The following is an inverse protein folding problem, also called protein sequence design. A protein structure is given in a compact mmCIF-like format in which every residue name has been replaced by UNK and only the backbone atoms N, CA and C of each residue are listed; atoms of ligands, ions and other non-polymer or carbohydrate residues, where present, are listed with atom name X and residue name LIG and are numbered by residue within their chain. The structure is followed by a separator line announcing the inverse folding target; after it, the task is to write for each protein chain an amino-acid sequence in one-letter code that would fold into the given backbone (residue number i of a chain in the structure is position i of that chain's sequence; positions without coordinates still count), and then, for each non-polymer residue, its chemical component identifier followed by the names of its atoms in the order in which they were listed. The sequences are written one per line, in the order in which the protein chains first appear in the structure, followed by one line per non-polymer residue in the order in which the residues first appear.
data_IF_900652427287
#
_entry.id   IF_900652427287
#
_cell.length_a   1.000
_cell.length_b   1.000
_cell.length_c   1.000
_cell.angle_alpha   90.00
_cell.angle_beta   90.00
_cell.angle_gamma   90.00
#
_symmetry.space_group_name_H-M   'P 1'
#
loop_
_entity.id
_entity.type
_entity.pdbx_description
1 polymer ?
#
# COMPACT_ATOMS: atom_id res chain seq x y z
N UNK A 1 -60.35 -2.26 2.50
CA UNK A 1 -59.41 -1.56 2.36
C UNK A 1 -58.31 -1.63 4.12
N UNK A 2 -57.59 -2.57 3.81
CA UNK A 2 -56.77 -2.94 5.19
C UNK A 2 -55.36 -1.75 5.06
N UNK A 3 -55.13 -1.46 6.47
CA UNK A 3 -53.81 -0.54 6.27
C UNK A 3 -53.35 -0.89 7.42
N UNK A 4 -52.04 -0.77 7.91
CA UNK A 4 -51.10 -0.97 8.93
C UNK A 4 -49.89 -0.58 8.43
N UNK A 5 -49.58 0.39 9.62
CA UNK A 5 -48.15 1.22 9.82
C UNK A 5 -47.61 0.46 10.87
N UNK A 6 -46.58 0.07 9.87
CA UNK A 6 -45.07 -0.49 10.92
C UNK A 6 -43.89 0.65 11.16
N UNK A 7 -43.79 0.28 12.44
CA UNK A 7 -42.63 1.31 12.80
C UNK A 7 -40.71 0.71 12.57
N UNK A 8 -40.41 1.28 11.64
CA UNK A 8 -38.97 0.81 11.64
C UNK A 8 -38.61 0.57 12.97
N UNK A 9 -37.55 -1.20 12.77
CA UNK A 9 -36.56 -1.36 14.19
C UNK A 9 -35.32 -0.59 13.83
N UNK A 10 -34.18 -0.86 14.45
CA UNK A 10 -33.48 0.25 14.71
C UNK A 10 -32.06 -0.22 13.65
N UNK A 11 -32.33 -1.46 13.12
CA UNK A 11 -31.57 -2.48 12.46
C UNK A 11 -31.45 -2.27 11.23
N UNK A 12 -30.67 -1.86 10.16
CA UNK A 12 -30.64 -1.65 9.28
C UNK A 12 -30.47 -3.83 8.63
N UNK A 13 -31.17 -3.61 6.86
CA UNK A 13 -31.21 -5.29 6.26
C UNK A 13 -32.34 -5.20 5.88
N UNK A 14 -32.84 -6.37 5.19
CA UNK A 14 -34.42 -6.72 4.42
C UNK A 14 -34.74 -6.87 5.70
N UNK A 15 -36.21 -6.37 5.80
CA UNK A 15 -37.28 -6.65 6.63
C UNK A 15 -38.51 -7.31 5.82
N UNK A 16 -39.20 -8.66 5.97
CA UNK A 16 -40.04 -9.12 5.29
C UNK A 16 -41.36 -9.18 6.31
N UNK A 17 -42.07 -8.32 5.29
CA UNK A 17 -43.38 -8.30 5.96
C UNK A 17 -44.56 -9.39 5.76
N UNK A 18 -44.83 -10.21 6.23
CA UNK A 18 -45.94 -11.35 6.23
C UNK A 18 -47.27 -10.65 6.54
N UNK A 19 -48.31 -10.65 5.62
CA UNK A 19 -50.14 -10.87 5.90
C UNK A 19 -50.80 -12.10 5.61
N UNK A 20 -51.61 -12.75 6.81
CA UNK A 20 -51.75 -13.99 6.50
C UNK A 20 -53.28 -13.70 7.09
N UNK A 21 -54.09 -14.60 6.35
CA UNK A 21 -55.99 -14.83 6.54
C UNK A 21 -55.96 -16.60 5.97
N UNK A 22 -56.64 -17.08 6.74
CA UNK A 22 -56.91 -18.16 6.81
C UNK A 22 -56.17 -19.40 6.20
N UNK A 23 -55.15 -19.35 6.55
CA UNK A 23 -53.86 -20.29 6.02
C UNK A 23 -53.69 -19.77 4.97
N UNK A 24 -53.90 -18.62 4.22
CA UNK A 24 -53.29 -18.20 3.15
C UNK A 24 -52.28 -17.13 3.45
N UNK A 25 -50.94 -16.47 2.46
CA UNK A 25 -49.73 -15.81 3.55
C UNK A 25 -49.71 -15.05 1.78
N UNK A 26 -49.03 -13.86 2.00
CA UNK A 26 -48.82 -12.81 1.26
C UNK A 26 -47.73 -11.93 1.57
N UNK A 27 -46.16 -11.93 1.11
CA UNK A 27 -44.87 -11.39 1.61
C UNK A 27 -44.34 -10.21 0.89
N UNK A 28 -44.57 -9.54 1.66
CA UNK A 28 -43.20 -8.11 0.80
C UNK A 28 -41.98 -8.08 1.29
N UNK A 29 -41.10 -7.67 0.86
CA UNK A 29 -39.94 -7.28 1.42
C UNK A 29 -39.45 -5.74 0.95
N UNK A 30 -38.82 -5.48 2.70
CA UNK A 30 -38.69 -3.75 2.59
C UNK A 30 -36.79 -3.86 3.45
N UNK A 31 -36.09 -3.25 2.12
CA UNK A 31 -34.82 -2.94 2.57
C UNK A 31 -34.44 -1.44 3.54
N UNK A 32 -34.47 -1.56 5.08
CA UNK A 32 -34.26 -1.04 5.69
C UNK A 32 -32.60 -0.41 5.80
N UNK A 33 -32.35 0.89 5.30
CA UNK A 33 -31.11 1.37 5.13
C UNK A 33 -30.79 2.30 6.65
N UNK A 34 -29.67 1.82 7.34
CA UNK A 34 -28.97 2.68 9.02
C UNK A 34 -28.78 4.57 8.86
N UNK A 35 -28.87 4.81 9.24
CA UNK A 35 -28.42 6.28 8.88
C UNK A 35 -27.86 7.03 8.12
N UNK A 36 -26.98 8.17 8.52
CA UNK A 36 -25.85 8.89 8.14
C UNK A 36 -24.62 7.59 9.75
N UNK A 37 -23.51 7.35 8.56
CA UNK A 37 -22.69 6.11 9.15
C UNK A 37 -21.74 7.15 10.43
N UNK A 38 -21.76 6.88 11.32
CA UNK A 38 -21.13 7.09 12.56
C UNK A 38 -19.41 7.37 12.59
N UNK A 39 -18.84 8.16 12.08
CA UNK A 39 -17.47 8.01 11.91
C UNK A 39 -16.45 7.32 12.94
N UNK A 40 -17.19 7.98 14.28
CA UNK A 40 -16.53 7.00 15.37
C UNK A 40 -16.30 6.03 15.75
N UNK A 41 -17.75 5.48 15.14
CA UNK A 41 -17.86 4.13 15.65
C UNK A 41 -17.29 3.25 14.56
N UNK A 42 -17.00 4.10 13.55
CA UNK A 42 -16.97 2.58 12.31
C UNK A 42 -15.31 2.54 12.45
N UNK A 43 -14.93 1.41 11.28
CA UNK A 43 -13.10 1.65 11.27
C UNK A 43 -12.36 0.80 9.54
N UNK A 44 -11.72 1.73 9.37
CA UNK A 44 -10.89 1.08 8.47
C UNK A 44 -9.70 0.42 8.73
N UNK A 45 -9.61 -0.93 8.12
CA UNK A 45 -8.10 -1.41 8.18
C UNK A 45 -7.89 -1.80 7.09
N UNK A 46 -6.77 -2.28 6.76
CA UNK A 46 -6.09 -3.08 6.31
C UNK A 46 -5.76 -4.36 6.41
N UNK A 47 -5.68 -5.60 5.76
CA UNK A 47 -4.91 -7.23 6.12
C UNK A 47 -3.50 -6.70 6.11
N UNK A 48 -3.44 -7.98 6.96
CA UNK A 48 -1.92 -7.76 7.43
C UNK A 48 -0.91 -9.37 6.23
N UNK A 49 -0.50 -9.09 5.11
CA UNK A 49 0.15 -10.28 4.65
C UNK A 49 1.89 -10.52 5.58
N UNK A 50 1.64 -11.99 5.53
CA UNK A 50 2.75 -12.43 6.21
C UNK A 50 4.19 -12.13 5.35
N UNK A 51 4.40 -11.14 4.70
CA UNK A 51 5.61 -10.84 3.86
C UNK A 51 5.41 -9.40 3.16
N UNK A 52 6.61 -9.05 2.88
CA UNK A 52 6.26 -7.47 2.12
C UNK A 52 5.26 -7.70 0.93
N UNK A 53 4.73 -6.63 0.53
CA UNK A 53 4.06 -6.18 -0.43
C UNK A 53 4.97 -5.31 -1.19
N UNK A 54 5.09 -6.10 -2.29
CA UNK A 54 6.12 -5.44 -3.76
C UNK A 54 5.87 -4.25 -4.33
N UNK A 55 6.10 -3.19 -4.65
CA UNK A 55 5.33 -2.29 -5.62
C UNK A 55 5.48 -2.85 -7.21
N UNK A 56 5.05 -3.66 -7.47
CA UNK A 56 4.96 -4.29 -8.83
C UNK A 56 3.72 -3.69 -9.93
N UNK A 57 2.73 -3.35 -8.87
CA UNK A 57 1.05 -3.03 -9.86
C UNK A 57 0.22 -4.02 -9.15
N UNK A 58 0.69 -4.91 -9.18
CA UNK A 58 0.04 -6.91 -8.70
C UNK A 58 -0.21 -6.87 -7.51
N UNK A 59 0.70 -6.87 -7.01
CA UNK A 59 0.64 -7.20 -5.10
C UNK A 59 0.08 -6.02 -4.73
N UNK A 60 -1.26 -6.62 -3.57
CA UNK A 60 -2.14 -5.28 -2.66
C UNK A 60 -2.45 -5.53 -1.58
N UNK A 61 -2.32 -5.02 -1.08
CA UNK A 61 -3.59 -4.99 0.13
C UNK A 61 -4.79 -4.83 -0.12
N UNK A 62 -5.48 -5.11 0.59
CA UNK A 62 -7.16 -4.97 0.92
C UNK A 62 -7.38 -4.64 1.90
N UNK A 63 -8.05 -3.69 1.76
CA UNK A 63 -8.68 -2.35 2.83
C UNK A 63 -10.35 -2.49 2.88
N UNK A 64 -10.78 -2.55 4.16
CA UNK A 64 -12.00 -3.12 4.60
C UNK A 64 -12.49 -2.12 5.90
N UNK A 65 -13.27 -1.37 5.16
CA UNK A 65 -14.27 -0.26 6.12
C UNK A 65 -15.47 -1.14 6.67
N UNK A 66 -15.17 -1.09 7.64
CA UNK A 66 -16.46 -1.45 8.72
C UNK A 66 -17.20 -0.26 9.04
N UNK A 67 -18.23 -0.22 8.15
CA UNK A 67 -19.80 0.87 8.41
C UNK A 67 -20.75 0.84 9.64
N UNK A 68 -20.66 1.42 10.36
CA UNK A 68 -21.99 1.66 11.55
C UNK A 68 -22.36 3.08 12.18
N UNK A 69 -23.39 2.81 12.07
CA UNK A 69 -24.16 4.33 12.85
C UNK A 69 -24.05 4.57 14.24
N UNK A 70 -24.32 5.42 15.03
CA UNK A 70 -24.31 5.54 16.13
C UNK A 70 -25.19 4.36 17.10
N UNK A 71 -25.73 3.72 16.77
CA UNK A 71 -26.60 2.46 17.16
C UNK A 71 -25.48 1.19 17.52
N UNK A 72 -24.91 1.66 16.01
CA UNK A 72 -23.65 0.07 15.68
C UNK A 72 -24.51 -0.89 14.81
N UNK A 73 -25.20 -0.35 14.07
CA UNK A 73 -25.92 -0.86 12.83
C UNK A 73 -24.95 -0.58 11.74
N UNK A 74 -25.56 -1.84 11.13
CA UNK A 74 -24.74 -1.97 9.50
C UNK A 74 -24.92 -0.57 8.60
N UNK A 75 -24.44 0.14 8.04
CA UNK A 75 -24.74 1.41 7.12
C UNK A 75 -24.38 0.32 5.52
N UNK A 76 -25.59 0.12 5.05
CA UNK A 76 -25.87 -1.13 3.98
C UNK A 76 -25.69 -0.20 2.61
N UNK A 77 -25.37 -0.83 1.57
CA UNK A 77 -25.66 -0.70 -0.16
C UNK A 77 -24.88 0.73 -0.16
N UNK A 78 -23.64 1.50 0.29
CA UNK A 78 -23.19 2.52 0.17
C UNK A 78 -22.00 2.34 -0.62
N UNK A 79 -21.62 0.68 -1.43
CA UNK A 79 -20.51 0.99 -1.88
C UNK A 79 -20.83 1.92 -3.49
N UNK A 80 -21.00 2.34 -4.11
CA UNK A 80 -21.36 3.77 -4.80
C UNK A 80 -21.11 4.68 -4.33
N UNK A 81 -21.22 5.05 -3.22
CA UNK A 81 -20.82 6.34 -2.82
C UNK A 81 -19.75 6.27 -2.02
N UNK A 82 -19.05 5.32 -1.53
CA UNK A 82 -17.78 5.45 -0.93
C UNK A 82 -16.84 5.94 -1.82
N UNK A 83 -15.30 5.86 -1.35
CA UNK A 83 -14.22 5.82 -2.30
C UNK A 83 -12.85 6.02 -0.73
N UNK A 84 -12.11 4.68 -1.51
CA UNK A 84 -11.02 5.07 -0.99
C UNK A 84 -9.74 5.92 -1.79
N UNK A 85 -9.31 6.76 -1.21
CA UNK A 85 -8.52 7.98 -1.51
C UNK A 85 -6.86 7.95 -1.39
N UNK A 86 -6.06 7.51 -2.15
CA UNK A 86 -4.34 8.04 -1.37
C UNK A 86 -4.13 9.38 -1.72
N UNK A 87 -3.54 9.61 -0.40
CA UNK A 87 -2.93 11.23 -0.42
C UNK A 87 -2.26 11.36 -2.20
N UNK A 88 -1.15 10.47 -1.74
CA UNK A 88 -0.41 10.22 -3.31
C UNK A 88 -0.67 9.39 -4.27
N UNK A 89 -1.28 9.99 -5.29
CA UNK A 89 -2.00 8.59 -6.38
C UNK A 89 -0.98 8.57 -7.49
N UNK A 90 0.25 9.26 -7.34
CA UNK A 90 1.55 8.63 -8.35
C UNK A 90 1.82 7.47 -8.20
N UNK A 91 1.49 6.28 -9.39
CA UNK A 91 1.71 5.03 -9.39
C UNK A 91 0.47 4.38 -8.16
N UNK A 92 -0.39 4.36 -7.98
CA UNK A 92 -1.54 3.76 -7.13
C UNK A 92 -2.52 3.46 -7.80
N UNK A 93 -2.63 2.36 -7.31
CA UNK A 93 -4.09 1.63 -7.87
C UNK A 93 -5.11 1.43 -7.16
N UNK A 94 -6.48 1.88 -6.93
CA UNK A 94 -7.42 1.28 -6.00
C UNK A 94 -8.24 0.89 -6.97
N UNK A 95 -8.92 -0.26 -6.26
CA UNK A 95 -9.76 -1.43 -6.97
C UNK A 95 -11.42 -0.97 -6.68
N UNK A 96 -11.58 -1.04 -6.96
CA UNK A 96 -13.76 -0.73 -6.83
C UNK A 96 -13.74 -1.28 -5.57
N UNK A 97 -14.65 -0.53 -4.93
CA UNK A 97 -15.18 -0.95 -3.27
C UNK A 97 -16.90 -1.69 -3.84
N UNK A 98 -16.69 -2.90 -3.08
CA UNK A 98 -18.46 -4.08 -3.08
C UNK A 98 -18.27 -3.90 -1.16
N UNK A 99 -19.64 -3.61 -1.50
CA UNK A 99 -19.84 -4.69 0.36
C UNK A 99 -20.10 -6.03 -0.15
N UNK A 100 -19.16 -6.44 1.14
CA UNK A 100 -18.77 -8.39 1.10
C UNK A 100 -19.91 -8.94 1.83
N UNK A 101 -20.20 -8.04 2.78
CA UNK A 101 -21.13 -8.42 4.04
C UNK A 101 -21.92 -6.98 4.64
N UNK A 102 -22.92 -7.03 5.25
CA UNK A 102 -23.90 -6.23 5.65
C UNK A 102 -22.96 -5.15 6.12
N UNK A 103 -22.63 -3.51 5.79
CA UNK A 103 -21.76 -2.43 5.79
C UNK A 103 -20.52 -2.96 6.32
N UNK A 104 -19.65 -4.04 5.31
CA UNK A 104 -18.75 -3.86 5.36
C UNK A 104 -18.48 -3.78 4.01
N UNK A 105 -17.21 -3.03 3.47
CA UNK A 105 -16.88 -2.52 2.03
C UNK A 105 -15.71 -3.30 2.27
N UNK A 106 -15.15 -3.44 0.94
CA UNK A 106 -13.88 -4.35 0.85
C UNK A 106 -13.05 -3.66 -0.70
N UNK A 107 -12.04 -3.27 -0.66
CA UNK A 107 -11.45 -2.85 -1.88
C UNK A 107 -9.98 -3.36 -1.82
N UNK A 108 -9.28 -3.37 -3.00
CA UNK A 108 -7.73 -3.60 -3.03
C UNK A 108 -6.98 -2.56 -3.31
N UNK A 109 -5.42 -2.49 -2.99
CA UNK A 109 -4.99 -0.80 -3.06
C UNK A 109 -3.82 -1.86 -3.48
N UNK A 110 -2.94 -1.40 -4.85
CA UNK A 110 -1.97 -1.73 -5.18
C UNK A 110 -1.02 -0.85 -5.16
N UNK A 111 0.72 -0.89 -5.82
CA UNK A 111 1.40 0.23 -6.25
C UNK A 111 2.21 0.10 -7.18
N UNK A 112 2.93 0.79 -7.99
CA UNK A 112 3.96 0.82 -8.84
C UNK A 112 5.09 1.89 -8.03
N UNK A 113 5.49 1.71 -6.87
CA UNK A 113 6.22 2.93 -5.86
C UNK A 113 6.18 2.18 -4.77
N UNK A 114 7.56 2.30 -4.43
CA UNK A 114 7.42 1.93 -3.34
C UNK A 114 7.54 2.65 -1.86
N UNK A 115 7.54 2.68 -0.70
CA UNK A 115 7.03 3.44 0.44
C UNK A 115 5.93 3.72 1.03
N UNK A 116 5.29 4.54 1.79
CA UNK A 116 4.26 4.27 2.53
C UNK A 116 3.41 5.15 1.66
N UNK A 117 2.25 4.49 1.97
CA UNK A 117 0.84 5.05 0.98
C UNK A 117 -0.45 5.06 1.99
N UNK A 118 -0.46 6.43 2.17
CA UNK A 118 -1.47 6.66 3.17
C UNK A 118 -3.57 6.72 2.47
N UNK A 119 -4.00 5.95 2.95
CA UNK A 119 -5.24 6.08 1.76
C UNK A 119 -6.54 6.43 2.82
N UNK A 120 -7.35 7.44 2.51
CA UNK A 120 -8.54 8.34 3.21
C UNK A 120 -9.78 7.51 3.00
N UNK A 121 -10.75 7.00 3.55
CA UNK A 121 -12.06 6.95 3.20
C UNK A 121 -12.89 7.97 3.16
N UNK A 122 -13.72 8.40 2.00
CA UNK A 122 -14.91 9.45 1.91
C UNK A 122 -15.85 8.33 1.62
N UNK A 123 -17.02 9.73 1.93
CA UNK A 123 -18.66 9.13 1.20
C UNK A 123 -18.96 10.29 0.85
N UNK A 124 -19.17 9.98 -0.75
CA UNK A 124 -19.23 11.03 -2.03
C UNK A 124 -18.13 11.92 -1.90
N UNK A 125 -17.98 13.39 -1.47
CA UNK A 125 -16.85 14.38 -1.57
C UNK A 125 -16.34 14.48 -0.16
N UNK A 126 -16.96 13.94 0.48
CA UNK A 126 -17.09 13.95 2.59
C UNK A 126 -15.51 13.10 2.67
N UNK A 127 -14.60 13.73 3.62
CA UNK A 127 -13.92 12.61 3.97
C UNK A 127 -14.14 12.47 5.22
N UNK A 128 -14.11 11.01 5.45
CA UNK A 128 -14.66 10.45 6.84
C UNK A 128 -13.21 10.53 7.93
N UNK A 129 -12.71 11.97 8.03
CA UNK A 129 -12.40 12.11 9.49
C UNK A 129 -10.81 11.25 9.69
N UNK A 130 -11.40 10.50 10.76
CA UNK A 130 -9.95 9.55 11.37
C UNK A 130 -10.23 7.97 10.40
N UNK A 131 -11.05 7.81 9.61
CA UNK A 131 -10.98 6.73 8.54
C UNK A 131 -10.15 6.57 7.28
N UNK A 132 -8.80 6.22 8.27
CA UNK A 132 -7.56 6.27 7.06
C UNK A 132 -6.38 4.88 7.64
N UNK A 133 -5.85 4.43 6.82
CA UNK A 133 -4.26 3.49 6.92
C UNK A 133 -3.46 4.04 5.96
N UNK A 134 -2.41 3.43 6.85
CA UNK A 134 -1.00 3.60 6.03
C UNK A 134 -0.60 2.57 5.71
N UNK A 135 0.07 2.14 4.27
CA UNK A 135 0.22 1.24 3.63
C UNK A 135 1.54 0.70 3.40
N UNK A 136 2.33 -0.35 3.45
CA UNK A 136 3.30 -0.16 3.18
C UNK A 136 4.28 -0.80 1.93
N UNK A 137 4.81 -0.28 0.66
CA UNK A 137 4.59 -1.06 -0.30
C UNK A 137 6.66 -1.20 -0.11
N UNK A 138 7.15 -2.31 -0.89
CA UNK A 138 8.68 -2.31 -0.70
C UNK A 138 8.89 -2.79 -2.48
N UNK A 139 10.39 -1.64 -2.50
CA UNK A 139 10.85 -2.26 -3.81
C UNK A 139 10.94 -3.68 -4.24
N UNK A 140 10.81 -4.02 -5.62
CA UNK A 140 10.97 -5.36 -6.14
C UNK A 140 12.05 -5.56 -6.20
N UNK A 141 12.48 -7.08 -6.45
CA UNK A 141 13.97 -7.54 -7.18
C UNK A 141 14.86 -6.66 -7.43
N UNK A 142 16.29 -6.75 -7.19
CA UNK A 142 17.06 -5.48 -7.71
C UNK A 142 16.82 -5.50 -9.36
N UNK A 143 17.01 -4.76 -10.48
CA UNK A 143 16.65 -5.08 -11.64
C UNK A 143 18.56 -4.07 -12.35
N UNK A 144 19.30 -5.15 -13.04
CA UNK A 144 20.51 -4.21 -13.19
C UNK A 144 20.56 -3.80 -14.32
N UNK A 145 19.29 -3.52 -15.56
CA UNK A 145 19.22 -2.57 -16.33
C UNK A 145 19.30 -0.96 -15.88
N UNK A 146 18.06 -0.94 -14.73
CA UNK A 146 17.62 0.20 -14.01
C UNK A 146 18.40 0.58 -13.00
N UNK A 147 19.38 0.06 -12.47
CA UNK A 147 20.89 -0.03 -11.58
C UNK A 147 21.81 0.53 -11.99
N UNK A 148 22.61 1.56 -11.63
CA UNK A 148 24.13 1.94 -11.90
C UNK A 148 25.01 2.27 -11.00
N UNK A 149 26.18 1.92 -11.48
CA UNK A 149 27.61 2.37 -10.60
C UNK A 149 28.17 3.54 -11.06
N UNK A 150 28.46 4.34 -10.52
CA UNK A 150 29.32 5.74 -10.67
C UNK A 150 30.82 5.85 -9.08
N UNK A 151 31.95 6.29 -10.19
CA UNK A 151 32.71 6.54 -9.15
C UNK A 151 32.75 8.28 -8.42
N UNK A 152 32.97 8.92 -7.80
CA UNK A 152 33.71 9.88 -7.39
C UNK A 152 34.65 9.82 -6.43
N UNK A 153 35.77 10.67 -7.15
CA UNK A 153 36.26 11.01 -8.48
C UNK A 153 35.87 10.12 -9.78
N UNK A 154 35.43 10.84 -10.89
CA UNK A 154 35.49 9.94 -11.56
C UNK A 154 36.79 9.45 -12.55
N UNK A 155 37.46 10.13 -12.12
CA UNK A 155 38.78 9.80 -12.43
C UNK A 155 40.05 10.05 -11.57
N UNK A 156 40.06 8.97 -10.51
CA UNK A 156 40.76 9.20 -9.94
C UNK A 156 42.78 8.79 -10.06
N UNK A 157 43.43 9.97 -9.08
CA UNK A 157 44.48 9.57 -9.47
C UNK A 157 45.27 7.97 -8.94
N UNK A 158 46.33 7.56 -9.25
CA UNK A 158 47.29 6.16 -8.56
C UNK A 158 47.33 7.02 -6.85
N UNK A 159 47.16 6.12 -6.09
CA UNK A 159 47.39 6.14 -4.46
C UNK A 159 46.18 7.10 -4.12
N UNK A 160 45.09 7.59 -4.52
CA UNK A 160 44.41 8.60 -4.19
C UNK A 160 43.10 7.09 -3.50
N UNK A 161 41.87 7.83 -2.71
CA UNK A 161 41.04 7.69 -2.74
C UNK A 161 39.58 7.89 -3.71
N UNK A 162 38.66 6.95 -3.45
CA UNK A 162 37.79 7.17 -4.37
C UNK A 162 36.85 6.88 -3.62
N UNK A 163 35.39 7.18 -4.06
CA UNK A 163 34.22 6.47 -3.07
C UNK A 163 33.25 5.78 -4.89
N UNK A 164 33.05 4.75 -4.56
CA UNK A 164 32.05 3.92 -5.29
C UNK A 164 30.84 3.89 -4.87
N UNK A 165 29.81 4.64 -5.32
CA UNK A 165 28.46 5.30 -5.67
C UNK A 165 27.41 4.11 -6.46
N UNK A 166 27.36 3.01 -6.05
CA UNK A 166 25.91 2.10 -6.36
C UNK A 166 24.56 2.56 -6.38
N UNK A 167 23.72 3.06 -7.19
CA UNK A 167 22.39 3.17 -7.24
C UNK A 167 21.49 1.85 -7.49
N UNK A 168 20.56 1.38 -6.71
CA UNK A 168 20.24 0.37 -6.78
C UNK A 168 18.87 0.07 -7.08
N UNK A 169 17.85 -0.07 -8.02
CA UNK A 169 16.64 -0.17 -8.11
C UNK A 169 15.92 -1.37 -9.32
N UNK A 170 14.84 -1.71 -8.70
CA UNK A 170 13.76 -2.67 -9.22
C UNK A 170 13.06 -1.94 -10.88
N UNK A 171 12.66 -3.04 -11.73
CA UNK A 171 12.15 -2.41 -12.61
C UNK A 171 11.43 -1.29 -13.13
N UNK A 172 10.85 -0.92 -11.88
CA UNK A 172 9.74 0.10 -11.73
C UNK A 172 10.94 1.49 -11.12
N UNK A 173 11.77 1.22 -11.29
CA UNK A 173 12.54 2.50 -10.83
C UNK A 173 12.24 3.26 -9.22
N UNK A 174 11.86 1.70 -8.93
CA UNK A 174 11.83 2.00 -6.85
C UNK A 174 13.41 2.29 -6.39
N UNK A 175 13.70 2.77 -5.07
CA UNK A 175 15.09 2.40 -4.98
C UNK A 175 14.95 1.07 -3.89
N UNK A 176 15.94 -0.24 -4.53
CA UNK A 176 16.34 -1.50 -3.65
C UNK A 176 16.90 -1.03 -2.20
N UNK A 177 16.26 -0.76 -1.22
CA UNK A 177 17.07 -0.94 -0.03
C UNK A 177 17.07 -2.25 0.66
N UNK A 178 18.19 -2.62 1.61
CA UNK A 178 18.30 -3.66 2.55
C UNK A 178 18.85 -4.89 1.95
N UNK A 179 19.74 -4.32 1.04
CA UNK A 179 20.15 -5.41 0.15
C UNK A 179 21.43 -6.12 1.34
N UNK A 180 22.29 -7.32 1.03
CA UNK A 180 23.30 -7.77 1.13
C UNK A 180 24.07 -8.02 0.53
N UNK A 181 24.79 -7.14 -0.19
CA UNK A 181 25.73 -7.72 -1.34
C UNK A 181 26.90 -7.69 -1.22
N UNK A 182 27.94 -8.73 -1.80
CA UNK A 182 29.06 -8.90 -1.31
C UNK A 182 29.69 -7.84 -1.47
N UNK A 183 31.11 -8.16 -0.78
CA UNK A 183 32.06 -6.86 -0.98
C UNK A 183 32.71 -6.66 -2.67
N UNK A 184 32.96 -5.42 -2.80
CA UNK A 184 33.23 -4.91 -4.02
C UNK A 184 34.17 -5.76 -4.42
N UNK A 185 34.88 -6.13 -5.66
CA UNK A 185 35.65 -7.31 -6.28
C UNK A 185 36.46 -6.40 -7.18
N UNK A 186 37.72 -5.97 -7.12
CA UNK A 186 38.69 -5.34 -7.93
C UNK A 186 39.84 -6.07 -8.70
N UNK A 187 39.36 -5.76 -10.22
CA UNK A 187 40.22 -6.55 -11.14
C UNK A 187 41.25 -5.76 -12.39
N UNK A 188 42.31 -6.32 -12.91
CA UNK A 188 42.87 -5.75 -13.65
C UNK A 188 43.95 -5.12 -13.62
N UNK A 189 45.12 -5.17 -14.18
CA UNK A 189 46.77 -4.50 -13.69
C UNK A 189 46.65 -3.07 -12.65
N UNK A 190 45.82 -2.18 -12.61
CA UNK A 190 45.55 -0.86 -12.28
C UNK A 190 44.94 -1.28 -10.89
N UNK A 191 44.59 -2.76 -10.58
CA UNK A 191 43.73 -2.47 -8.73
C UNK A 191 44.35 -3.35 -8.01
N UNK A 192 45.51 -4.12 -8.58
CA UNK A 192 47.35 -4.97 -7.76
C UNK A 192 47.25 -3.95 -6.80
N UNK A 193 46.88 -4.26 -5.67
CA UNK A 193 47.42 -3.73 -4.22
C UNK A 193 46.38 -2.74 -3.66
N UNK A 194 45.35 -2.82 -4.74
CA UNK A 194 44.14 -1.54 -4.07
C UNK A 194 43.42 -2.61 -3.17
N UNK A 195 42.48 -1.77 -2.42
CA UNK A 195 41.56 -2.27 -1.54
C UNK A 195 40.05 -1.65 -1.50
N UNK A 196 39.46 -1.89 -1.29
CA UNK A 196 37.82 -1.67 -1.60
C UNK A 196 37.14 -1.78 0.19
N UNK A 197 36.33 -0.96 0.80
CA UNK A 197 35.65 -1.37 1.68
C UNK A 197 34.58 -2.36 1.41
N UNK A 198 33.73 -2.46 2.57
CA UNK A 198 32.31 -2.82 2.42
C UNK A 198 31.72 -2.14 2.31
N UNK A 199 29.93 -2.43 1.11
CA UNK A 199 29.01 -1.54 1.12
C UNK A 199 28.19 -0.95 2.22
N UNK A 200 28.21 0.34 2.42
CA UNK A 200 27.35 1.15 3.13
C UNK A 200 25.87 1.61 2.40
N UNK A 201 24.85 0.75 3.36
CA UNK A 201 23.46 1.42 2.77
C UNK A 201 23.12 2.79 3.21
N UNK A 202 22.85 3.85 2.60
CA UNK A 202 22.40 5.22 2.58
C UNK A 202 20.93 4.85 2.33
N UNK A 203 20.23 4.08 2.80
CA UNK A 203 18.84 4.02 3.31
C UNK A 203 18.11 4.52 1.81
N UNK A 204 18.38 4.89 1.29
CA UNK A 204 17.75 5.75 0.43
C UNK A 204 17.99 5.00 -1.58
N UNK A 205 18.40 3.74 -1.42
CA UNK A 205 18.61 2.53 -2.60
C UNK A 205 20.12 3.19 -2.93
N UNK A 206 20.66 3.96 -2.66
CA UNK A 206 22.18 4.21 -2.59
C UNK A 206 23.21 3.90 -1.69
N UNK A 207 24.36 2.81 -2.37
CA UNK A 207 25.08 2.63 -1.57
C UNK A 207 26.33 2.88 -1.92
N UNK A 208 27.67 3.24 -0.75
CA UNK A 208 28.88 3.50 -0.76
C UNK A 208 30.04 2.32 -0.11
N UNK A 209 30.84 2.56 -1.14
CA UNK A 209 32.43 2.10 -0.89
C UNK A 209 33.50 2.83 -1.24
N UNK A 210 34.69 3.08 -0.40
CA UNK A 210 35.61 3.66 -0.56
C UNK A 210 37.02 2.56 -0.93
N UNK A 211 37.13 3.30 -2.25
CA UNK A 211 38.57 2.20 -2.70
C UNK A 211 39.77 2.91 -2.95
N UNK A 212 41.09 2.33 -2.05
CA UNK A 212 42.02 2.73 -1.54
C UNK A 212 43.14 2.24 -3.18
N UNK A 213 43.52 3.18 -4.31
CA UNK A 213 44.66 2.81 -4.76
C UNK A 213 45.49 2.84 -4.53
N UNK A 214 46.10 1.39 -4.83
CA UNK A 214 47.75 1.05 -4.43
C UNK A 214 48.42 2.24 -4.77
N UNK A 215 49.88 2.57 -3.71
CA UNK A 215 50.63 3.55 -4.32
C UNK A 215 51.53 2.49 -5.18
N UNK A 216 52.34 3.27 -6.32
CA UNK A 216 53.15 2.42 -7.65
C UNK A 216 54.28 2.14 -6.51
N UNK A 217 54.87 0.83 -6.25
CA UNK A 217 56.00 1.17 -5.66
C UNK A 217 56.96 1.28 -6.92
N UNK A 218 58.00 2.32 -6.75
CA UNK A 218 58.70 3.03 -7.74
C UNK A 218 59.87 2.00 -7.57
N UNK A 219 60.35 0.90 -8.10
CA UNK A 219 61.65 0.28 -8.11
C UNK A 219 62.92 0.92 -8.08
#
# INVERSE_FOLDING_TARGET
MYQSVFTTGTQSGEATITVSVDGMSKTVTAELRATMMDVANSTLSANEPSGDVVADGQQAYTLTLTAVDSEGNPVTGEASRLRFVPQDTNGVTVGAISEIKPGVYSATVSSTRAGNVVVRAFSEQYQLGTLQQTLKFVAGPLDAAHSSITLNPDKPVVGGTVTAIWTAKDANDNPVTGLNPDAPSLSGAAAVGSTASGWTDNGDGTWTAQILSALRRVN
#
